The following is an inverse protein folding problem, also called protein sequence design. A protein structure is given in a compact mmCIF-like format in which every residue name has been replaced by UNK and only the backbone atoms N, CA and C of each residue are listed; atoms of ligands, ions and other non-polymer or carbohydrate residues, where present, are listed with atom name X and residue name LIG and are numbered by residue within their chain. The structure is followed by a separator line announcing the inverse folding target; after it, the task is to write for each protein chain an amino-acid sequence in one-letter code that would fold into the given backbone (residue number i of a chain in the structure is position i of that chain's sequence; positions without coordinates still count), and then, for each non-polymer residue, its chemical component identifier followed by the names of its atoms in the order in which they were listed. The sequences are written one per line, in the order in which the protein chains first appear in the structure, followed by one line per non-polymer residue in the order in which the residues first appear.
data_IF_466628114214
#
_entry.id   IF_466628114214
#
_cell.length_a   1.000
_cell.length_b   1.000
_cell.length_c   1.000
_cell.angle_alpha   90.00
_cell.angle_beta   90.00
_cell.angle_gamma   90.00
#
_symmetry.space_group_name_H-M   'P 1'
#
loop_
_entity.id
_entity.type
_entity.pdbx_description
1 polymer ?
#
# COMPACT_ATOMS: atom_id res chain seq x y z
N UNK A 1 -14.76 2.89 -10.64
CA UNK A 1 -14.16 2.02 -10.39
C UNK A 1 -13.64 2.13 -9.31
N UNK A 2 -13.59 1.96 -7.88
CA UNK A 2 -13.11 2.06 -6.71
C UNK A 2 -11.97 1.45 -6.53
N UNK A 3 -10.92 1.93 -5.86
CA UNK A 3 -9.67 1.57 -5.43
C UNK A 3 -9.14 2.11 -3.93
N UNK A 4 -8.97 1.69 -3.74
CA UNK A 4 -8.09 2.31 -1.81
C UNK A 4 -7.22 0.81 -1.09
N UNK A 5 -6.95 1.11 -0.17
CA UNK A 5 -5.96 0.57 0.86
C UNK A 5 -7.18 -0.23 1.78
N UNK A 6 -8.19 -0.02 1.86
CA UNK A 6 -9.26 -0.13 3.02
C UNK A 6 -9.93 -1.66 2.63
N UNK A 7 -10.03 -2.08 3.63
CA UNK A 7 -10.80 -3.43 3.89
C UNK A 7 -11.72 -3.20 4.22
N UNK A 8 -13.21 -4.21 3.63
CA UNK A 8 -14.53 -3.88 4.07
C UNK A 8 -14.35 -4.74 5.68
N UNK A 9 -14.25 -3.70 7.16
CA UNK A 9 -13.95 -3.68 8.65
C UNK A 9 -14.30 -2.65 9.20
N UNK A 10 -15.18 -2.92 10.14
CA UNK A 10 -15.76 -2.62 11.49
C UNK A 10 -14.79 -1.46 11.69
N UNK A 11 -13.21 -1.72 11.89
CA UNK A 11 -12.35 -0.72 12.51
C UNK A 11 -12.40 0.69 11.02
N UNK A 12 -12.37 0.38 10.51
CA UNK A 12 -12.40 1.62 8.70
C UNK A 12 -14.04 2.58 9.82
N UNK A 13 -15.15 1.92 10.00
CA UNK A 13 -16.33 2.51 10.88
C UNK A 13 -15.88 4.31 11.30
N UNK A 14 -16.66 4.87 11.86
CA UNK A 14 -16.62 5.59 12.64
C UNK A 14 -16.95 5.48 14.04
N UNK A 15 -16.20 5.92 15.50
CA UNK A 15 -16.52 5.34 17.10
C UNK A 15 -17.91 5.60 16.83
N UNK A 16 -18.82 6.40 16.35
CA UNK A 16 -20.10 6.53 16.76
C UNK A 16 -21.08 5.78 15.75
N UNK A 17 -20.69 5.08 14.67
CA UNK A 17 -21.13 4.29 14.30
C UNK A 17 -21.97 3.21 15.12
N UNK A 18 -22.99 2.77 14.24
CA UNK A 18 -23.94 2.37 15.30
C UNK A 18 -24.24 0.67 15.83
N UNK A 19 -23.02 0.53 15.33
CA UNK A 19 -22.10 -1.14 15.80
C UNK A 19 -21.41 -1.07 17.41
N UNK A 20 -21.41 0.22 17.63
CA UNK A 20 -20.38 0.43 18.86
C UNK A 20 -19.00 0.11 18.50
N UNK A 21 -18.64 -0.64 17.25
CA UNK A 21 -17.34 -1.08 16.91
C UNK A 21 -16.06 -0.29 16.10
N UNK A 22 -16.59 1.02 15.62
CA UNK A 22 -15.81 1.58 14.64
C UNK A 22 -14.73 2.19 15.86
N UNK A 23 -13.13 2.04 15.00
CA UNK A 23 -12.21 2.72 15.53
C UNK A 23 -11.56 3.95 14.71
N UNK A 24 -12.13 4.21 13.99
CA UNK A 24 -11.88 5.94 13.28
C UNK A 24 -10.75 5.38 12.24
N UNK A 25 -10.54 4.41 11.87
CA UNK A 25 -9.35 4.46 11.18
C UNK A 25 -9.51 4.67 10.01
N UNK A 26 -8.27 5.38 9.11
CA UNK A 26 -8.45 6.17 7.77
C UNK A 26 -7.88 5.62 7.07
N UNK A 27 -8.24 5.54 5.85
CA UNK A 27 -7.42 4.82 4.79
C UNK A 27 -8.45 5.95 3.51
N UNK A 28 -7.88 5.60 2.51
CA UNK A 28 -7.88 6.49 0.83
C UNK A 28 -8.02 5.28 0.26
N UNK A 29 -9.23 5.99 -0.46
CA UNK A 29 -9.55 5.38 -2.10
C UNK A 29 -9.95 6.31 -2.57
N UNK A 30 -9.71 6.27 -3.92
CA UNK A 30 -9.84 6.79 -5.20
C UNK A 30 -11.33 6.31 -6.23
N UNK A 31 -11.78 7.40 -6.58
CA UNK A 31 -12.80 6.66 -7.85
C UNK A 31 -12.51 7.25 -8.55
N UNK A 32 -12.21 6.00 -10.22
CA UNK A 32 -12.02 6.40 -11.65
C UNK A 32 -12.71 5.98 -12.38
N UNK A 33 -12.89 6.15 -13.20
CA UNK A 33 -13.76 6.46 -14.72
C UNK A 33 -12.58 6.51 -15.97
N UNK A 34 -13.69 5.76 -16.95
CA UNK A 34 -12.90 5.87 -18.29
C UNK A 34 -11.82 3.92 -18.58
N UNK A 35 -11.32 4.62 -19.34
CA UNK A 35 -10.20 3.06 -20.06
C UNK A 35 -10.16 2.45 -18.82
N UNK A 36 -9.08 3.21 -18.02
CA UNK A 36 -8.20 2.95 -16.67
C UNK A 36 -9.25 1.76 -16.00
N UNK A 37 -10.44 1.65 -15.97
CA UNK A 37 -11.49 0.37 -14.77
C UNK A 37 -11.49 -0.47 -15.69
N UNK A 38 -10.67 -0.76 -17.16
CA UNK A 38 -10.73 -1.95 -17.84
C UNK A 38 -9.60 -2.36 -16.91
N UNK A 39 -8.65 -2.04 -16.55
CA UNK A 39 -7.38 -2.64 -15.86
C UNK A 39 -7.91 -3.27 -14.56
N UNK A 40 -8.63 -2.93 -13.65
CA UNK A 40 -8.84 -3.80 -12.81
C UNK A 40 -9.71 -5.13 -12.59
N UNK A 41 -10.80 -4.78 -13.83
CA UNK A 41 -11.17 -6.27 -14.49
C UNK A 41 -10.05 -7.26 -14.76
N UNK A 42 -9.33 -6.85 -15.59
CA UNK A 42 -8.01 -7.86 -16.32
C UNK A 42 -7.48 -8.09 -14.88
N UNK A 43 -6.85 -7.38 -13.93
CA UNK A 43 -6.41 -7.78 -12.75
C UNK A 43 -7.43 -8.76 -11.95
N UNK A 44 -8.80 -8.31 -11.69
CA UNK A 44 -9.61 -9.71 -11.19
C UNK A 44 -9.35 -10.75 -11.98
N UNK A 45 -9.83 -10.68 -13.54
CA UNK A 45 -9.62 -12.23 -13.42
C UNK A 45 -8.32 -12.53 -13.77
N UNK A 46 -7.06 -11.64 -13.27
CA UNK A 46 -5.46 -12.59 -13.50
C UNK A 46 -5.67 -13.61 -12.25
N UNK A 47 -6.09 -12.88 -11.02
CA UNK A 47 -5.98 -13.18 -9.78
C UNK A 47 -7.15 -14.40 -9.81
N UNK A 48 -8.37 -14.03 -10.13
CA UNK A 48 -9.47 -14.93 -10.61
C UNK A 48 -9.07 -16.57 -11.15
N UNK A 49 -8.45 -16.07 -12.63
CA UNK A 49 -7.43 -17.43 -13.00
C UNK A 49 -6.56 -18.59 -11.99
N UNK A 50 -6.00 -17.74 -10.89
CA UNK A 50 -4.97 -18.32 -10.00
C UNK A 50 -5.84 -18.77 -8.47
N UNK A 51 -7.15 -18.64 -8.63
CA UNK A 51 -7.71 -18.88 -7.85
C UNK A 51 -8.46 -20.16 -7.37
N UNK A 52 -8.71 -20.81 -6.38
CA UNK A 52 -9.72 -22.15 -6.12
C UNK A 52 -10.26 -21.79 -5.48
N UNK A 53 -11.57 -22.31 -6.10
CA UNK A 53 -12.90 -22.55 -5.37
C UNK A 53 -12.85 -23.50 -4.08
N UNK A 54 -13.63 -22.64 -2.64
CA UNK A 54 -13.98 -23.10 -1.85
C UNK A 54 -15.19 -24.02 -2.01
N UNK A 55 -15.60 -25.07 -1.84
CA UNK A 55 -16.35 -25.87 -2.06
C UNK A 55 -16.51 -26.41 -0.88
N UNK A 56 -18.16 -26.35 -0.16
CA UNK A 56 -18.52 -27.08 1.19
C UNK A 56 -19.68 -27.92 0.82
N UNK A 57 -19.30 -29.42 1.90
CA UNK A 57 -20.26 -30.34 1.20
C UNK A 57 -21.42 -30.07 1.81
N UNK A 58 -22.05 -28.77 2.66
CA UNK A 58 -23.08 -28.67 3.65
C UNK A 58 -22.92 -26.85 3.51
N UNK A 59 -24.29 -26.34 3.62
CA UNK A 59 -23.90 -24.70 3.97
C UNK A 59 -23.45 -24.70 5.17
N UNK A 60 -22.46 -23.55 5.05
CA UNK A 60 -21.39 -23.77 6.36
C UNK A 60 -22.14 -22.62 7.05
N UNK A 61 -21.69 -22.76 8.73
CA UNK A 61 -21.68 -21.62 9.53
C UNK A 61 -20.27 -21.53 9.55
N UNK A 62 -19.80 -20.14 10.01
CA UNK A 62 -18.52 -19.74 10.74
C UNK A 62 -17.97 -21.21 11.90
N UNK A 63 -18.53 -21.77 12.47
CA UNK A 63 -18.13 -23.37 13.05
C UNK A 63 -17.83 -24.07 12.35
N UNK A 64 -18.41 -24.04 11.03
CA UNK A 64 -18.17 -25.61 10.48
C UNK A 64 -17.43 -25.21 9.21
N UNK A 65 -17.05 -24.00 9.12
CA UNK A 65 -16.44 -23.74 7.20
C UNK A 65 -14.91 -24.41 7.65
N UNK A 66 -14.03 -24.45 8.50
CA UNK A 66 -12.68 -25.05 7.74
C UNK A 66 -13.05 -26.49 8.22
N UNK A 67 -13.80 -27.24 8.65
CA UNK A 67 -14.40 -28.80 8.17
C UNK A 67 -14.86 -29.21 7.25
N UNK A 68 -16.19 -28.47 6.91
CA UNK A 68 -16.83 -28.79 5.91
C UNK A 68 -16.37 -28.21 4.72
N UNK A 69 -15.76 -27.38 4.28
CA UNK A 69 -15.44 -26.71 2.90
C UNK A 69 -13.72 -26.66 2.86
N UNK A 70 -13.38 -27.06 1.43
CA UNK A 70 -11.88 -27.05 0.87
C UNK A 70 -11.92 -26.39 -0.31
N UNK A 71 -10.50 -25.97 -0.60
CA UNK A 71 -10.28 -25.55 -2.19
C UNK A 71 -9.75 -26.90 -2.67
N UNK A 72 -10.69 -27.28 -3.94
CA UNK A 72 -10.84 -28.15 -4.50
C UNK A 72 -10.37 -28.03 -6.03
N UNK A 73 -10.81 -26.97 -7.16
CA UNK A 73 -11.09 -26.85 -8.18
C UNK A 73 -10.44 -25.47 -8.54
N UNK A 74 -9.78 -25.38 -9.72
CA UNK A 74 -9.39 -24.23 -9.88
C UNK A 74 -11.05 -23.16 -10.48
N UNK A 75 -10.55 -21.72 -10.35
CA UNK A 75 -11.60 -21.56 -10.74
C UNK A 75 -11.74 -20.89 -12.30
N UNK A 76 -13.30 -21.45 -12.64
CA UNK A 76 -13.54 -21.32 -14.24
C UNK A 76 -12.95 -20.28 -14.86
N UNK A 77 -12.01 -20.17 -16.25
CA UNK A 77 -11.41 -18.53 -16.46
C UNK A 77 -12.95 -17.59 -16.55
N UNK A 78 -12.93 -16.50 -15.90
CA UNK A 78 -13.74 -15.40 -16.42
C UNK A 78 -13.79 -14.92 -17.67
N UNK A 79 -14.66 -14.94 -18.61
CA UNK A 79 -14.65 -14.44 -19.61
C UNK A 79 -14.79 -12.92 -19.33
N UNK A 80 -13.89 -11.90 -19.94
CA UNK A 80 -13.69 -10.95 -20.44
C UNK A 80 -13.90 -10.40 -21.78
N UNK A 81 -15.04 -9.43 -22.38
CA UNK A 81 -14.37 -9.39 -23.27
C UNK A 81 -15.18 -7.79 -23.90
N UNK A 82 -14.35 -7.02 -24.45
CA UNK A 82 -14.57 -5.63 -25.17
C UNK A 82 -14.77 -5.03 -26.07
N UNK A 83 -15.79 -5.02 -26.22
CA UNK A 83 -16.98 -4.32 -27.05
C UNK A 83 -16.35 -3.31 -28.06
N UNK A 84 -15.71 -2.52 -27.36
CA UNK A 84 -15.23 -1.36 -28.15
C UNK A 84 -14.77 -0.36 -27.37
N UNK A 85 -13.66 0.79 -27.56
CA UNK A 85 -12.92 1.41 -26.84
C UNK A 85 -13.71 2.03 -25.94
N UNK A 86 -12.96 2.13 -24.73
CA UNK A 86 -14.14 3.27 -23.53
C UNK A 86 -13.35 4.78 -24.56
N UNK A 87 -14.55 5.46 -24.40
CA UNK A 87 -14.22 6.88 -24.75
C UNK A 87 -13.42 7.37 -22.96
N UNK A 88 -12.47 8.48 -23.08
CA UNK A 88 -11.89 8.86 -22.13
C UNK A 88 -12.88 9.80 -20.96
N UNK A 89 -12.48 9.37 -19.82
CA UNK A 89 -13.50 10.32 -19.07
C UNK A 89 -12.96 11.18 -18.05
N UNK A 90 -13.02 12.36 -18.87
CA UNK A 90 -12.39 13.59 -18.33
C UNK A 90 -10.24 13.41 -18.88
N UNK A 91 -9.70 14.52 -18.63
CA UNK A 91 -8.12 14.72 -19.02
C UNK A 91 -6.96 14.48 -17.96
N UNK A 92 -7.44 13.55 -16.78
CA UNK A 92 -6.26 13.03 -15.76
C UNK A 92 -5.84 11.85 -16.35
N UNK A 93 -4.92 11.49 -16.65
CA UNK A 93 -4.26 10.18 -17.08
C UNK A 93 -3.76 9.42 -15.73
N UNK A 94 -4.43 8.05 -15.98
CA UNK A 94 -4.10 7.34 -14.80
C UNK A 94 -3.63 5.95 -14.99
N UNK A 95 -2.70 5.55 -14.46
CA UNK A 95 -1.42 4.43 -14.82
C UNK A 95 -1.97 3.43 -13.72
N UNK A 96 -2.72 1.95 -14.17
CA UNK A 96 -2.85 1.22 -13.03
C UNK A 96 -1.69 0.79 -12.48
N UNK A 97 -1.57 0.35 -11.28
CA UNK A 97 -0.05 -0.45 -11.06
C UNK A 97 -1.01 -1.38 -10.37
N UNK A 98 -0.51 -2.75 -10.79
CA UNK A 98 -0.32 -3.82 -10.20
C UNK A 98 0.66 -5.20 -10.10
N UNK A 99 0.95 -5.59 -9.19
CA UNK A 99 1.55 -6.35 -8.71
C UNK A 99 1.38 -7.40 -9.29
N UNK A 100 2.43 -8.30 -9.76
CA UNK A 100 2.47 -9.51 -10.30
C UNK A 100 3.96 -10.19 -9.84
N UNK A 101 3.94 -11.87 -9.58
CA UNK A 101 4.86 -12.21 -9.06
C UNK A 101 6.21 -12.10 -9.63
N UNK A 102 6.18 -11.71 -11.05
CA UNK A 102 7.37 -11.53 -12.09
C UNK A 102 7.37 -10.19 -12.55
N UNK A 103 6.64 -9.32 -11.90
CA UNK A 103 7.10 -7.47 -12.74
C UNK A 103 6.93 -7.15 -11.43
N UNK A 104 7.98 -6.12 -11.24
CA UNK A 104 8.54 -4.90 -10.36
C UNK A 104 7.86 -3.89 -10.94
N UNK A 105 6.83 -3.76 -11.97
CA UNK A 105 7.08 -2.88 -12.52
C UNK A 105 5.70 -1.74 -11.66
N UNK A 106 5.51 -1.39 -10.56
CA UNK A 106 4.22 -1.18 -9.38
C UNK A 106 5.34 -0.40 -8.81
N UNK A 107 6.64 -1.11 -8.20
CA UNK A 107 8.01 -0.73 -7.32
C UNK A 107 8.75 0.18 -7.79
N UNK A 108 8.65 -0.59 -9.32
CA UNK A 108 9.71 0.61 -10.40
C UNK A 108 8.99 2.16 -10.68
N UNK A 109 7.61 2.24 -10.54
CA UNK A 109 6.94 3.54 -11.03
C UNK A 109 7.07 4.15 -9.57
N UNK A 110 6.43 3.42 -8.30
CA UNK A 110 6.73 4.55 -7.28
C UNK A 110 8.19 5.00 -6.79
N UNK A 111 9.30 4.32 -7.37
CA UNK A 111 10.86 4.61 -7.26
C UNK A 111 10.74 5.64 -8.61
N UNK A 112 10.22 5.98 -9.49
CA UNK A 112 10.36 6.86 -10.73
C UNK A 112 9.69 8.29 -10.22
N UNK A 113 8.02 7.58 -9.66
CA UNK A 113 7.78 9.29 -8.71
C UNK A 113 8.38 9.69 -7.77
N UNK A 114 9.07 8.99 -6.98
CA UNK A 114 10.13 10.17 -5.85
C UNK A 114 11.27 10.40 -7.47
N UNK A 115 11.89 10.27 -7.78
CA UNK A 115 12.73 10.74 -9.02
C UNK A 115 11.90 11.98 -10.22
N UNK A 116 10.63 11.66 -9.98
CA UNK A 116 9.85 13.00 -10.90
C UNK A 116 9.36 13.89 -10.45
N UNK A 117 9.28 13.88 -8.77
CA UNK A 117 8.85 15.17 -7.91
C UNK A 117 9.93 16.04 -7.68
N UNK A 118 9.31 17.18 -8.17
CA UNK A 118 10.31 18.41 -8.97
C UNK A 118 10.02 19.37 -7.76
N UNK A 119 9.15 18.97 -6.43
CA UNK A 119 9.68 20.07 -5.55
C UNK A 119 9.54 19.51 -4.05
N UNK A 120 8.35 18.43 -4.04
CA UNK A 120 8.07 17.84 -2.78
C UNK A 120 7.51 16.85 -2.98
N UNK A 121 7.11 15.61 -2.25
CA UNK A 121 6.39 14.47 -2.27
C UNK A 121 5.92 14.36 -1.17
N UNK A 122 4.99 14.57 -0.97
CA UNK A 122 4.21 13.83 0.19
C UNK A 122 3.84 12.20 0.30
N UNK A 123 4.03 11.34 1.39
CA UNK A 123 4.11 9.67 1.14
C UNK A 123 3.22 9.73 2.49
N UNK A 124 1.89 8.83 2.21
CA UNK A 124 1.06 8.11 3.34
C UNK A 124 1.20 6.91 3.25
N UNK A 125 1.52 6.43 4.17
CA UNK A 125 1.92 5.11 4.59
C UNK A 125 1.08 4.90 6.00
N UNK A 126 0.76 3.41 6.09
CA UNK A 126 0.67 3.02 7.40
C UNK A 126 1.64 2.33 8.42
N UNK A 127 2.38 1.51 7.41
CA UNK A 127 3.35 0.30 7.77
C UNK A 127 4.31 0.93 6.72
N UNK A 128 5.78 0.90 7.48
CA UNK A 128 6.96 0.86 6.62
C UNK A 128 7.44 -0.05 7.22
N UNK A 129 8.15 -1.10 5.88
CA UNK A 129 8.53 -2.41 5.86
C UNK A 129 9.92 -2.27 5.46
N UNK A 130 10.85 -2.95 6.63
CA UNK A 130 12.18 -3.22 5.98
C UNK A 130 12.35 -4.87 4.93
N UNK A 131 13.94 -5.11 4.89
CA UNK A 131 14.15 -6.39 4.72
C UNK A 131 14.66 -7.13 5.70
N UNK A 132 14.28 -8.28 5.95
CA UNK A 132 15.13 -9.34 6.93
C UNK A 132 15.92 -8.29 7.50
N UNK A 133 17.44 -8.26 6.39
CA UNK A 133 18.44 -7.56 7.62
C UNK A 133 18.14 -6.51 7.78
N UNK A 134 16.81 -5.64 7.75
CA UNK A 134 16.90 -4.29 8.77
C UNK A 134 16.10 -4.73 9.68
N UNK A 135 15.01 -5.65 9.58
CA UNK A 135 14.45 -6.21 11.55
C UNK A 135 15.82 -6.43 12.14
N UNK A 136 16.67 -7.28 11.55
CA UNK A 136 17.82 -7.59 12.67
C UNK A 136 18.83 -5.92 13.32
N UNK A 137 18.59 -5.08 12.72
CA UNK A 137 19.14 -3.87 12.68
C UNK A 137 17.78 -2.75 13.61
N UNK A 138 17.04 -2.74 14.28
CA UNK A 138 15.79 -2.28 14.64
C UNK A 138 16.14 -1.64 15.82
N UNK A 139 17.04 -1.90 16.42
CA UNK A 139 17.83 -1.34 17.93
C UNK A 139 19.23 -0.66 17.79
N UNK A 140 19.76 -0.52 16.48
CA UNK A 140 20.30 0.40 16.12
C UNK A 140 20.30 1.83 15.90
N UNK A 141 21.28 2.48 16.67
CA UNK A 141 21.23 3.74 17.04
C UNK A 141 21.07 4.61 15.74
N UNK A 142 21.87 4.24 15.04
CA UNK A 142 21.63 4.65 13.03
C UNK A 142 20.62 4.63 12.27
N UNK A 143 19.68 3.69 12.99
CA UNK A 143 18.75 2.63 12.42
C UNK A 143 19.13 1.86 11.04
N UNK A 144 18.57 1.07 10.53
CA UNK A 144 18.64 0.67 9.31
C UNK A 144 19.26 1.61 8.24
N UNK A 145 20.56 1.45 7.03
CA UNK A 145 20.84 1.63 6.45
C UNK A 145 19.80 1.56 5.31
N UNK A 146 19.72 2.81 4.45
CA UNK A 146 18.56 2.77 3.36
C UNK A 146 18.67 1.36 2.44
N UNK A 147 19.87 1.24 2.26
CA UNK A 147 20.17 -0.20 1.34
C UNK A 147 19.29 -1.72 1.63
N UNK A 148 18.91 -1.49 3.24
CA UNK A 148 18.84 -2.66 3.72
C UNK A 148 16.91 -2.59 3.55
N UNK A 149 16.55 -1.44 3.61
CA UNK A 149 14.68 -1.33 3.03
C UNK A 149 14.21 -1.78 1.51
N UNK A 150 13.26 -1.78 1.67
CA UNK A 150 12.21 -2.48 0.24
C UNK A 150 13.04 -1.30 -0.80
N UNK A 151 12.59 -1.73 -1.84
CA UNK A 151 12.94 -0.65 -3.06
C UNK A 151 12.33 0.86 -2.87
N UNK A 152 11.27 1.15 -2.44
CA UNK A 152 10.67 2.27 -2.89
C UNK A 152 11.59 2.83 -1.67
N UNK A 153 11.96 2.53 -0.69
CA UNK A 153 12.33 3.66 0.28
C UNK A 153 13.77 4.07 0.35
N UNK A 154 14.43 2.71 -0.48
CA UNK A 154 16.10 2.63 -1.08
C UNK A 154 16.10 4.06 -2.13
N UNK A 155 14.93 4.21 -3.26
CA UNK A 155 14.25 5.20 -4.30
C UNK A 155 13.95 6.60 -3.65
N UNK A 156 13.47 6.69 -2.94
CA UNK A 156 13.46 8.28 -1.87
C UNK A 156 14.69 8.71 -1.41
N UNK A 157 15.63 7.67 -1.34
CA UNK A 157 16.52 8.71 -0.71
C UNK A 157 17.11 9.71 -2.06
N UNK A 158 17.55 9.11 -3.16
CA UNK A 158 18.17 10.66 -3.93
C UNK A 158 16.89 11.58 -4.59
N UNK A 159 16.11 11.47 -4.25
CA UNK A 159 14.57 12.40 -3.96
C UNK A 159 14.67 13.43 -2.80
N UNK A 160 15.04 12.85 -1.59
CA UNK A 160 14.80 13.47 -0.44
C UNK A 160 16.37 14.29 -0.55
N UNK A 161 17.30 13.76 -1.73
CA UNK A 161 18.86 14.63 -1.49
C UNK A 161 18.46 16.13 -2.41
N UNK A 162 17.82 15.56 -3.00
CA UNK A 162 18.11 16.35 -4.25
C UNK A 162 16.72 17.58 -3.80
N UNK A 163 15.94 17.38 -3.22
CA UNK A 163 14.23 17.89 -2.91
C UNK A 163 13.77 18.33 -2.02
N UNK A 164 14.20 17.24 -0.88
CA UNK A 164 13.23 17.18 0.32
C UNK A 164 11.72 16.46 -0.19
N UNK A 165 10.96 15.77 1.30
CA UNK A 165 10.46 14.82 1.31
C UNK A 165 9.56 15.00 2.58
N UNK A 166 8.00 15.35 2.81
CA UNK A 166 7.56 15.02 3.86
C UNK A 166 6.59 13.80 3.49
N UNK A 167 6.97 13.16 4.95
CA UNK A 167 5.75 11.66 5.09
C UNK A 167 5.05 11.99 6.00
N UNK A 168 3.85 11.28 5.41
CA UNK A 168 2.87 11.23 6.38
C UNK A 168 2.74 9.64 7.12
N UNK A 169 2.85 9.74 8.04
CA UNK A 169 2.75 8.23 8.44
C UNK A 169 2.17 8.17 9.89
N UNK A 170 1.67 6.72 10.12
CA UNK A 170 0.34 6.55 11.29
C UNK A 170 1.79 6.14 12.44
N UNK A 171 1.06 6.94 13.26
CA UNK A 171 1.40 7.25 14.67
C UNK A 171 0.87 5.93 15.47
N UNK A 172 0.52 4.43 14.89
CA UNK A 172 0.05 3.38 15.86
C UNK A 172 1.42 3.17 16.40
N UNK A 173 1.50 2.58 17.80
CA UNK A 173 3.19 2.76 18.95
C UNK A 173 3.12 1.04 18.62
N UNK A 174 2.29 0.33 18.16
CA UNK A 174 2.68 -1.20 17.85
C UNK A 174 3.37 -1.21 16.46
N UNK A 175 3.25 -0.19 15.58
CA UNK A 175 4.06 -0.48 14.15
C UNK A 175 4.97 0.85 13.80
N UNK A 176 5.40 1.81 14.62
CA UNK A 176 6.31 2.62 14.96
C UNK A 176 7.52 1.97 14.58
N UNK A 177 8.03 1.14 15.41
CA UNK A 177 9.65 0.47 15.28
C UNK A 177 10.18 1.01 13.90
N UNK A 178 9.62 0.18 12.93
CA UNK A 178 10.39 0.36 11.41
C UNK A 178 10.44 1.57 10.60
N UNK A 179 9.04 2.13 11.26
CA UNK A 179 9.45 3.88 10.97
C UNK A 179 10.03 4.57 11.60
N UNK A 180 10.82 4.55 12.87
CA UNK A 180 11.02 5.18 13.59
C UNK A 180 13.06 4.81 12.89
N UNK A 181 13.05 3.51 12.62
CA UNK A 181 14.35 3.34 12.01
C UNK A 181 14.62 3.13 10.18
N UNK A 182 13.72 3.41 9.94
CA UNK A 182 13.77 4.05 8.42
C UNK A 182 13.83 6.01 8.50
N UNK A 183 13.05 6.32 9.24
CA UNK A 183 13.63 8.27 9.81
C UNK A 183 14.87 7.93 10.23
N UNK A 184 15.34 7.40 11.45
CA UNK A 184 16.88 7.34 11.60
C UNK A 184 17.73 7.04 10.30
N UNK A 185 17.78 6.40 9.46
CA UNK A 185 18.57 5.37 8.97
C UNK A 185 18.60 6.77 7.33
N UNK A 186 17.52 7.62 7.19
CA UNK A 186 17.12 9.19 6.46
C UNK A 186 18.38 9.91 7.26
N UNK A 187 18.14 10.39 8.30
CA UNK A 187 18.34 11.41 8.89
C UNK A 187 19.92 10.77 9.26
N UNK A 188 20.97 9.54 9.07
CA UNK A 188 22.06 9.30 9.41
C UNK A 188 22.68 9.29 7.98
N UNK A 189 21.77 9.09 6.68
CA UNK A 189 22.14 9.41 5.36
C UNK A 189 22.70 10.42 4.75
N UNK A 190 21.68 11.77 5.63
CA UNK A 190 21.99 12.78 5.23
C UNK A 190 22.52 13.71 5.92
N UNK A 191 23.03 12.98 6.80
CA UNK A 191 23.66 13.93 8.12
C UNK A 191 24.94 14.64 7.21
N UNK A 192 26.22 13.66 6.72
CA UNK A 192 26.77 14.05 6.27
C UNK A 192 26.97 15.06 5.05
N UNK A 193 26.25 15.05 4.72
CA UNK A 193 25.82 16.05 3.83
C UNK A 193 24.96 17.95 3.79
N UNK A 194 24.44 17.37 5.58
CA UNK A 194 24.01 18.52 5.93
C UNK A 194 22.73 19.26 5.22
N UNK A 195 21.57 17.59 5.29
CA UNK A 195 20.31 17.69 4.41
C UNK A 195 19.49 16.98 5.25
N UNK A 196 19.85 17.10 6.33
CA UNK A 196 19.01 16.55 7.35
C UNK A 196 17.52 16.90 7.68
N UNK A 197 17.05 18.19 7.45
CA UNK A 197 15.67 18.96 6.87
C UNK A 197 15.25 18.72 5.57
N UNK A 198 16.01 17.90 4.97
CA UNK A 198 15.35 17.45 3.48
C UNK A 198 13.82 16.32 3.64
N UNK A 199 14.45 15.70 5.67
CA UNK A 199 13.34 14.63 5.36
C UNK A 199 12.55 15.58 6.59
N UNK A 200 11.24 15.50 6.29
CA UNK A 200 9.85 15.94 7.58
C UNK A 200 9.38 14.64 7.83
N UNK A 201 8.92 14.12 9.10
CA UNK A 201 8.22 12.76 9.27
C UNK A 201 6.74 14.01 9.75
N UNK A 202 5.67 13.71 9.18
CA UNK A 202 4.25 14.09 9.96
C UNK A 202 3.83 12.59 10.47
N UNK A 203 2.84 12.65 11.64
CA UNK A 203 2.16 11.95 12.22
C UNK A 203 0.91 12.03 11.56
N UNK A 204 0.05 11.44 11.70
CA UNK A 204 -1.29 11.32 11.29
C UNK A 204 -2.27 10.99 12.61
N UNK A 205 -3.00 12.47 12.70
CA UNK A 205 -3.35 12.86 13.70
C UNK A 205 -4.77 12.10 14.21
N UNK A 206 -5.50 10.99 13.89
CA UNK A 206 -6.93 10.96 13.93
C UNK A 206 -6.55 9.97 15.22
N UNK A 207 -7.78 9.73 16.27
CA UNK A 207 -7.65 8.61 17.30
C UNK A 207 -7.31 6.99 16.48
N UNK A 208 -7.79 6.63 15.34
CA UNK A 208 -8.13 5.38 14.91
C UNK A 208 -6.66 5.33 14.32
N UNK A 209 -5.64 6.39 13.66
CA UNK A 209 -4.26 6.12 12.69
C UNK A 209 -4.78 6.35 10.87
N UNK A 210 -4.00 5.93 10.73
CA UNK A 210 -4.01 5.54 9.20
C UNK A 210 -3.88 4.23 8.56
N UNK A 211 -4.17 4.02 7.87
CA UNK A 211 -4.27 2.03 7.23
C UNK A 211 -4.00 2.46 5.88
N UNK A 212 -3.77 3.63 5.13
CA UNK A 212 -3.15 3.76 3.51
C UNK A 212 -2.07 2.62 3.56
N UNK A 213 -2.31 2.05 2.79
CA UNK A 213 -1.05 1.30 1.77
C UNK A 213 -0.74 1.78 0.42
N UNK A 214 0.67 1.85 -0.07
CA UNK A 214 0.85 1.87 -1.33
C UNK A 214 0.99 0.24 -1.70
N UNK A 215 0.68 0.20 -2.97
CA UNK A 215 0.77 -1.07 -3.64
C UNK A 215 1.91 -1.77 -3.24
#
# INVERSE_FOLDING_TARGET
MLVGGYNISFVHEPQTAPSGRGLDLTDLALWVHGPVARNALAVFRDGWSLSRLLTCRTPPSPATLRRDCAFQVRASPLPLGWMAPVPAAGTARVYPLYRRRDSQDAAETVSALFAAAGTSIDVMQSQVSGTLGCVGKLSEPGGCDPAFHLLMWRAAVPAIRERGVTLLLDYNPLLQAETLVLLRGFQAELAPLGLQDHVQARWYGTAGGLHTQAP
#
